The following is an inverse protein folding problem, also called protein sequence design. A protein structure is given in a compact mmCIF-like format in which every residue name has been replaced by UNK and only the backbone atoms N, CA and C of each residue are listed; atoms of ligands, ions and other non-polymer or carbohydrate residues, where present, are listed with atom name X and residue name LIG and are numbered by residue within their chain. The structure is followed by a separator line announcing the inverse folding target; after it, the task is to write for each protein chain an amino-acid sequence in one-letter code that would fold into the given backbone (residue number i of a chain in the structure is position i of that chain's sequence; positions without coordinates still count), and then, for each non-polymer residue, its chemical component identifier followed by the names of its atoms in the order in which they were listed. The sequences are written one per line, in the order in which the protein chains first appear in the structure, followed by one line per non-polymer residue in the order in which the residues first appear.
data_IF_439357968167
#
_entry.id   IF_439357968167
#
_cell.length_a   1.000
_cell.length_b   1.000
_cell.length_c   1.000
_cell.angle_alpha   90.00
_cell.angle_beta   90.00
_cell.angle_gamma   90.00
#
_symmetry.space_group_name_H-M   'P 1'
#
loop_
_entity.id
_entity.type
_entity.pdbx_description
1 polymer ?
#
# COMPACT_ATOMS: atom_id res chain seq x y z
N UNK A 1 7.45 -0.04 -30.70
CA UNK A 1 6.37 1.28 -30.84
C UNK A 1 6.64 1.53 -29.17
N UNK A 2 7.27 2.93 -28.94
CA UNK A 2 7.42 2.88 -27.23
C UNK A 2 6.07 3.11 -27.24
N UNK A 3 5.59 2.70 -26.06
CA UNK A 3 4.30 2.83 -25.43
C UNK A 3 4.86 4.53 -25.00
N UNK A 4 3.56 5.48 -25.00
CA UNK A 4 3.52 6.61 -24.40
C UNK A 4 3.48 6.84 -23.20
N UNK A 5 4.36 6.53 -22.45
CA UNK A 5 4.26 6.49 -21.17
C UNK A 5 3.22 7.03 -20.50
N UNK A 6 2.62 6.50 -19.64
CA UNK A 6 1.39 7.09 -18.50
C UNK A 6 0.80 8.08 -18.37
N UNK A 7 1.06 9.05 -17.78
CA UNK A 7 0.61 9.83 -17.15
C UNK A 7 0.64 11.03 -18.63
N UNK A 8 1.62 11.26 -19.27
CA UNK A 8 2.21 11.90 -20.53
C UNK A 8 0.80 12.40 -21.50
N UNK A 9 -0.13 11.52 -21.54
CA UNK A 9 -1.24 11.68 -22.51
C UNK A 9 -2.35 12.40 -21.91
N UNK A 10 -2.28 13.11 -20.73
CA UNK A 10 -2.83 14.16 -19.85
C UNK A 10 -1.63 15.27 -20.27
N UNK A 11 -1.06 15.63 -20.66
CA UNK A 11 -0.17 16.92 -21.01
C UNK A 11 -1.27 17.84 -21.43
N UNK A 12 -1.32 17.63 -22.79
CA UNK A 12 -2.26 18.63 -23.59
C UNK A 12 -3.58 18.77 -22.64
N UNK A 13 -3.95 18.33 -21.56
CA UNK A 13 -5.37 18.87 -21.02
C UNK A 13 -5.17 19.41 -19.91
N UNK A 14 -4.17 19.64 -19.32
CA UNK A 14 -3.64 20.04 -18.00
C UNK A 14 -2.65 21.05 -17.87
N UNK A 15 -2.54 22.02 -18.68
CA UNK A 15 -2.06 23.31 -19.05
C UNK A 15 -0.85 24.16 -17.80
N UNK A 16 0.40 24.06 -17.90
CA UNK A 16 0.96 24.14 -16.71
C UNK A 16 1.49 22.82 -16.02
N UNK A 17 0.83 21.67 -16.16
CA UNK A 17 1.26 20.25 -15.29
C UNK A 17 1.89 19.67 -15.90
N UNK A 18 2.77 20.04 -17.02
CA UNK A 18 2.97 18.89 -18.00
C UNK A 18 4.69 18.06 -17.28
N UNK A 19 5.58 19.66 -16.58
CA UNK A 19 6.49 19.60 -16.06
C UNK A 19 6.49 17.87 -14.41
N UNK A 20 5.02 18.70 -13.98
CA UNK A 20 5.15 17.70 -12.74
C UNK A 20 4.94 16.16 -12.99
N UNK A 21 3.96 15.95 -14.27
CA UNK A 21 3.71 14.50 -14.53
C UNK A 21 4.87 13.63 -15.20
N UNK A 22 5.90 14.21 -15.79
CA UNK A 22 7.08 13.93 -15.97
C UNK A 22 7.94 13.51 -14.94
N UNK A 23 8.08 14.45 -13.97
CA UNK A 23 8.64 14.68 -12.50
C UNK A 23 8.74 13.42 -11.58
N UNK A 24 9.47 12.17 -11.94
CA UNK A 24 9.66 11.09 -10.70
C UNK A 24 9.50 11.13 -9.36
N UNK A 25 9.95 12.63 -9.00
CA UNK A 25 9.51 12.37 -7.47
C UNK A 25 8.62 12.79 -7.00
N UNK A 26 7.73 13.52 -8.11
CA UNK A 26 6.28 14.07 -8.03
C UNK A 26 5.11 12.56 -7.60
N UNK A 27 5.01 12.38 -6.72
CA UNK A 27 3.83 10.99 -6.55
C UNK A 27 2.55 10.96 -6.67
N UNK A 28 2.06 12.35 -5.98
CA UNK A 28 1.01 12.75 -6.27
C UNK A 28 0.60 14.56 -6.71
N UNK A 29 -0.55 14.34 -7.57
CA UNK A 29 -1.01 15.93 -7.83
C UNK A 29 -2.58 15.70 -7.26
N UNK A 30 -2.54 17.19 -6.59
CA UNK A 30 -4.12 17.11 -6.27
C UNK A 30 -4.51 18.47 -6.82
N UNK A 31 -5.50 18.74 -7.65
CA UNK A 31 -5.73 19.75 -8.45
C UNK A 31 -8.08 20.15 -7.57
N UNK A 32 -8.02 21.06 -7.07
CA UNK A 32 -8.59 21.60 -6.21
C UNK A 32 -9.62 22.37 -7.10
N UNK A 33 -9.93 22.46 -8.02
CA UNK A 33 -9.85 23.60 -9.38
C UNK A 33 -8.69 24.50 -9.88
N UNK A 34 -9.40 25.47 -10.74
CA UNK A 34 -7.94 25.84 -11.87
C UNK A 34 -7.00 26.23 -11.10
N UNK A 35 -7.23 26.91 -9.73
CA UNK A 35 -6.65 28.14 -9.31
C UNK A 35 -6.14 27.45 -7.75
N UNK A 36 -6.18 26.09 -7.44
CA UNK A 36 -5.75 25.04 -6.36
C UNK A 36 -4.86 24.14 -6.35
N UNK A 37 -3.52 23.99 -6.96
CA UNK A 37 -3.13 23.09 -7.56
C UNK A 37 -2.38 22.84 -6.30
N UNK A 38 -2.05 21.20 -6.05
CA UNK A 38 -0.72 20.87 -4.75
C UNK A 38 -0.23 19.58 -5.37
N UNK A 39 1.02 19.69 -5.09
CA UNK A 39 1.87 18.25 -5.29
C UNK A 39 2.17 17.57 -3.93
N UNK A 40 2.66 16.14 -4.68
CA UNK A 40 3.41 15.66 -3.43
C UNK A 40 4.85 15.27 -4.19
N UNK A 41 5.70 15.96 -3.36
CA UNK A 41 7.26 15.71 -4.02
C UNK A 41 7.76 15.45 -3.19
N UNK A 42 8.73 14.43 -3.04
CA UNK A 42 9.57 13.84 -2.27
C UNK A 42 9.03 13.40 -0.70
N UNK A 43 7.78 13.33 -0.51
CA UNK A 43 7.18 13.14 0.46
C UNK A 43 6.59 14.60 1.15
N UNK A 44 7.10 15.54 0.54
CA UNK A 44 6.81 16.90 1.05
C UNK A 44 5.40 17.50 0.16
N UNK A 45 4.59 17.72 0.61
CA UNK A 45 3.06 18.91 0.35
C UNK A 45 3.93 20.10 -0.08
N UNK A 46 3.25 20.34 -1.20
CA UNK A 46 3.50 21.87 -1.83
C UNK A 46 2.78 22.46 -2.90
N UNK A 47 2.55 23.98 -2.67
CA UNK A 47 1.49 24.64 -3.45
C UNK A 47 2.17 24.46 -4.77
N UNK A 48 1.26 24.45 -5.80
CA UNK A 48 2.01 24.55 -7.42
C UNK A 48 1.03 25.36 -8.04
N UNK A 49 1.69 26.64 -9.04
CA UNK A 49 0.73 27.46 -9.44
C UNK A 49 1.20 26.20 -10.98
N UNK A 50 -0.46 26.39 -11.83
CA UNK A 50 -0.74 25.49 -12.97
C UNK A 50 -1.06 27.09 -14.14
N UNK A 51 -0.15 28.26 -14.46
CA UNK A 51 -0.84 28.65 -15.44
C UNK A 51 -1.41 28.41 -16.73
N UNK A 52 -2.33 28.85 -16.70
CA UNK A 52 -3.51 28.37 -18.21
C UNK A 52 -4.86 27.35 -17.62
N UNK A 53 -4.42 26.93 -16.73
CA UNK A 53 -5.38 25.79 -16.50
C UNK A 53 -6.90 26.49 -16.04
N UNK A 54 -8.08 26.37 -16.91
CA UNK A 54 -9.20 26.92 -16.18
C UNK A 54 -10.13 25.31 -16.29
N UNK A 55 -11.36 25.74 -15.28
CA UNK A 55 -12.65 25.00 -15.59
C UNK A 55 -12.91 24.42 -16.47
N UNK A 56 -12.60 24.89 -17.94
CA UNK A 56 -13.17 23.93 -19.02
C UNK A 56 -11.83 23.29 -19.44
N UNK A 57 -10.57 23.47 -18.83
CA UNK A 57 -9.74 22.51 -19.42
C UNK A 57 -9.78 21.22 -18.26
N UNK A 58 -9.62 21.53 -17.10
CA UNK A 58 -10.27 20.08 -16.04
C UNK A 58 -11.74 19.74 -16.59
N UNK A 59 -12.56 19.99 -17.31
CA UNK A 59 -13.59 19.33 -17.63
C UNK A 59 -13.74 18.39 -18.77
N UNK A 60 -12.46 18.76 -19.77
CA UNK A 60 -11.84 18.29 -20.75
C UNK A 60 -10.80 17.33 -20.68
N UNK A 61 -9.94 17.23 -19.55
CA UNK A 61 -9.19 16.49 -18.95
C UNK A 61 -10.29 14.92 -18.06
N UNK A 62 -11.14 15.37 -17.27
CA UNK A 62 -12.23 14.64 -16.91
C UNK A 62 -12.69 14.01 -17.70
N UNK A 63 -12.94 14.13 -18.98
CA UNK A 63 -13.75 13.29 -19.74
C UNK A 63 -12.93 12.52 -21.04
N UNK A 64 -11.52 12.99 -20.71
CA UNK A 64 -10.51 12.50 -21.56
C UNK A 64 -10.10 11.17 -20.66
N UNK A 65 -10.27 11.46 -19.45
CA UNK A 65 -9.63 10.23 -19.01
C UNK A 65 -10.69 9.18 -18.32
N UNK A 66 -12.13 9.45 -18.49
CA UNK A 66 -13.10 8.62 -18.43
C UNK A 66 -14.26 8.24 -19.45
N UNK A 67 -13.72 8.01 -20.70
CA UNK A 67 -14.67 7.67 -22.03
C UNK A 67 -13.86 6.33 -22.09
N UNK A 68 -12.44 6.42 -22.11
CA UNK A 68 -11.40 4.79 -22.88
C UNK A 68 -12.15 3.74 -21.38
N UNK A 69 -12.59 4.14 -20.51
CA UNK A 69 -13.58 3.41 -19.58
C UNK A 69 -14.65 2.94 -19.51
N UNK A 70 -15.28 3.66 -20.91
CA UNK A 70 -16.56 4.08 -20.50
C UNK A 70 -17.76 4.71 -19.66
N UNK A 71 -16.64 5.45 -19.13
CA UNK A 71 -17.99 6.22 -18.10
C UNK A 71 -17.66 7.53 -18.63
N UNK A 72 -18.88 8.44 -18.15
CA UNK A 72 -19.23 9.75 -18.17
C UNK A 72 -19.18 10.63 -17.04
N UNK A 73 -18.80 11.88 -16.97
CA UNK A 73 -18.50 12.61 -15.71
C UNK A 73 -20.00 13.56 -15.79
N UNK A 74 -20.61 13.58 -16.91
CA UNK A 74 -21.93 14.36 -16.66
C UNK A 74 -22.60 13.19 -16.10
N UNK A 75 -23.02 12.28 -16.50
CA UNK A 75 -24.01 11.44 -15.31
C UNK A 75 -23.28 10.91 -13.96
N UNK A 76 -21.77 10.23 -13.83
CA UNK A 76 -21.33 9.84 -13.22
C UNK A 76 -20.36 10.95 -12.23
N UNK A 77 -20.56 11.63 -11.55
CA UNK A 77 -19.61 13.22 -11.30
C UNK A 77 -18.63 12.26 -10.38
N UNK A 78 -18.96 10.62 -9.20
CA UNK A 78 -17.49 10.68 -8.98
C UNK A 78 -17.34 9.51 -9.64
N UNK A 79 -15.47 9.47 -10.00
CA UNK A 79 -15.26 8.26 -10.55
C UNK A 79 -13.56 8.24 -10.23
N UNK A 80 -13.39 6.72 -10.16
CA UNK A 80 -11.96 6.29 -10.19
C UNK A 80 -11.60 5.72 -11.04
N UNK A 81 -10.64 6.33 -11.94
CA UNK A 81 -9.95 5.46 -13.17
C UNK A 81 -8.39 5.17 -12.81
N UNK A 82 -8.02 4.09 -13.97
CA UNK A 82 -6.26 3.88 -13.83
C UNK A 82 -6.00 3.98 -15.10
N UNK A 83 -4.85 4.76 -15.31
CA UNK A 83 -4.09 5.50 -16.62
C UNK A 83 -3.85 3.91 -16.72
N UNK A 84 -2.94 3.99 -18.38
CA UNK A 84 -2.10 2.78 -19.14
C UNK A 84 -0.94 2.67 -18.45
N UNK A 85 -0.26 3.36 -17.49
CA UNK A 85 0.55 3.31 -16.73
C UNK A 85 0.87 2.85 -15.22
N UNK A 86 -0.52 2.66 -14.96
CA UNK A 86 -1.06 1.93 -13.76
C UNK A 86 -1.07 3.18 -12.50
N UNK A 87 -0.96 4.59 -12.83
CA UNK A 87 -1.36 5.37 -12.51
C UNK A 87 -2.90 5.56 -12.11
N UNK A 88 -3.72 5.79 -10.70
CA UNK A 88 -4.69 5.91 -10.20
C UNK A 88 -5.07 7.48 -10.66
N UNK A 89 -6.57 7.75 -10.85
CA UNK A 89 -7.02 9.17 -10.86
C UNK A 89 -8.41 8.85 -10.09
N UNK A 90 -8.68 10.21 -9.18
CA UNK A 90 -9.70 10.40 -8.92
C UNK A 90 -10.44 11.69 -9.26
N UNK A 91 -11.31 11.83 -10.28
CA UNK A 91 -12.17 12.91 -10.29
C UNK A 91 -13.47 12.98 -9.87
N UNK A 92 -13.60 14.23 -9.29
CA UNK A 92 -14.96 14.76 -8.60
C UNK A 92 -15.80 15.96 -9.39
N UNK A 93 -16.60 15.75 -10.06
CA UNK A 93 -17.05 17.03 -10.86
C UNK A 93 -18.71 17.63 -9.83
N UNK A 94 -18.86 18.72 -10.21
CA UNK A 94 -20.51 19.03 -10.10
C UNK A 94 -21.10 18.14 -10.52
N UNK A 95 -22.03 18.12 -9.62
CA UNK A 95 -22.75 18.90 -8.24
C UNK A 95 -22.07 18.30 -6.75
N UNK A 96 -21.02 17.44 -7.25
CA UNK A 96 -20.93 16.38 -6.17
C UNK A 96 -19.22 17.26 -5.40
N UNK A 97 -18.64 18.13 -6.68
CA UNK A 97 -17.88 18.96 -6.23
C UNK A 97 -18.29 20.32 -6.20
N UNK A 98 -17.54 21.53 -6.36
CA UNK A 98 -17.86 23.25 -6.49
C UNK A 98 -17.54 23.48 -7.71
N UNK A 99 -16.33 23.17 -8.09
CA UNK A 99 -15.28 22.35 -9.78
C UNK A 99 -15.28 20.98 -9.69
N UNK A 100 -14.55 20.97 -10.73
CA UNK A 100 -13.69 19.96 -11.31
C UNK A 100 -12.51 19.78 -9.93
N UNK A 101 -12.46 18.62 -9.68
CA UNK A 101 -11.55 18.12 -8.81
C UNK A 101 -10.61 16.93 -9.46
N UNK A 102 -9.64 16.97 -9.62
CA UNK A 102 -8.68 15.53 -10.05
C UNK A 102 -7.60 15.55 -9.34
N UNK A 103 -7.42 14.33 -8.57
CA UNK A 103 -6.12 13.64 -8.35
C UNK A 103 -5.81 12.65 -8.74
N UNK A 104 -4.28 12.69 -8.64
CA UNK A 104 -3.49 11.66 -9.76
C UNK A 104 -2.38 11.39 -9.00
N UNK A 105 -2.39 10.03 -8.65
CA UNK A 105 -1.35 9.15 -7.78
C UNK A 105 -0.44 8.57 -8.66
N UNK A 106 0.70 8.75 -8.62
CA UNK A 106 1.50 8.24 -9.75
C UNK A 106 1.80 6.96 -9.63
N UNK A 107 1.75 6.15 -10.62
CA UNK A 107 2.33 4.67 -10.31
C UNK A 107 3.51 4.69 -10.98
N UNK A 108 4.57 4.29 -10.22
CA UNK A 108 6.33 3.58 -10.68
C UNK A 108 6.80 5.00 -9.85
N UNK A 109 6.78 5.41 -9.18
CA UNK A 109 8.40 6.30 -8.36
C UNK A 109 9.30 5.31 -8.51
N UNK A 110 10.61 5.58 -7.87
CA UNK A 110 11.25 4.76 -7.66
C UNK A 110 11.36 3.44 -7.23
N UNK A 111 11.89 2.24 -7.67
CA UNK A 111 11.79 0.93 -7.07
C UNK A 111 12.78 1.15 -5.80
N UNK A 112 12.64 0.95 -4.86
CA UNK A 112 14.28 0.75 -4.03
C UNK A 112 14.23 -0.61 -3.26
N UNK A 113 15.27 -1.31 -3.41
CA UNK A 113 15.31 -2.43 -3.45
C UNK A 113 15.58 -2.62 -1.16
N UNK A 114 16.05 -3.68 -0.71
CA UNK A 114 15.98 -3.93 0.85
C UNK A 114 17.05 -3.28 1.01
N UNK A 115 18.20 -3.21 0.47
CA UNK A 115 18.99 -2.33 0.59
C UNK A 115 19.95 -1.19 0.09
N UNK A 116 18.80 -0.63 -0.33
CA UNK A 116 18.31 0.84 -1.18
C UNK A 116 17.76 1.46 0.53
N UNK A 117 16.54 0.61 1.03
CA UNK A 117 15.99 1.01 1.83
C UNK A 117 16.82 0.97 3.42
N UNK A 118 18.10 0.09 3.71
CA UNK A 118 18.94 0.11 4.59
C UNK A 118 19.28 0.98 4.85
N UNK A 119 20.31 1.77 3.52
CA UNK A 119 21.16 2.73 3.07
C UNK A 119 20.26 4.46 3.53
N UNK A 120 19.13 4.19 3.15
CA UNK A 120 18.47 5.16 3.38
C UNK A 120 18.27 5.50 5.02
N UNK A 121 18.17 4.64 5.92
CA UNK A 121 17.95 4.41 7.38
C UNK A 121 16.33 4.02 7.27
N UNK A 122 15.46 4.03 6.20
CA UNK A 122 14.22 3.76 6.47
C UNK A 122 13.83 2.05 7.04
N UNK A 123 15.07 1.02 6.80
CA UNK A 123 15.00 -0.22 6.94
C UNK A 123 16.16 -0.83 8.24
N UNK A 124 15.78 -0.87 9.20
CA UNK A 124 16.99 -0.90 10.17
C UNK A 124 17.43 -2.44 9.70
N UNK A 125 18.92 -2.46 9.49
CA UNK A 125 19.57 -3.94 8.97
C UNK A 125 19.11 -5.44 10.02
N UNK A 126 18.98 -5.27 11.64
CA UNK A 126 18.49 -6.35 12.21
C UNK A 126 16.92 -6.41 12.10
N UNK A 127 16.38 -6.04 11.00
CA UNK A 127 15.05 -6.16 11.09
C UNK A 127 15.07 -6.89 9.59
N UNK A 128 16.05 -6.18 8.72
CA UNK A 128 15.81 -7.04 7.21
C UNK A 128 16.52 -8.24 7.16
N UNK A 129 17.48 -8.49 7.93
CA UNK A 129 18.19 -9.99 8.21
C UNK A 129 16.86 -10.79 9.28
N UNK A 130 15.97 -9.95 10.11
CA UNK A 130 15.22 -10.90 10.61
C UNK A 130 13.88 -11.07 9.56
N UNK A 131 13.56 -10.51 8.45
CA UNK A 131 12.34 -10.31 7.76
C UNK A 131 12.82 -11.68 6.31
N UNK A 132 14.68 -11.82 6.39
CA UNK A 132 15.25 -12.53 5.26
C UNK A 132 15.08 -14.17 5.99
N UNK A 133 15.13 -14.61 7.21
CA UNK A 133 15.20 -15.52 8.05
C UNK A 133 13.92 -16.31 8.41
N UNK A 134 12.79 -15.06 8.31
CA UNK A 134 11.82 -15.39 8.43
C UNK A 134 10.68 -16.12 6.77
N UNK A 135 11.43 -15.37 5.85
CA UNK A 135 10.86 -15.91 4.60
C UNK A 135 11.17 -16.83 4.09
N UNK A 136 13.04 -17.29 4.79
CA UNK A 136 13.23 -18.07 3.58
C UNK A 136 13.15 -19.74 4.70
N UNK A 137 12.50 -19.25 5.96
CA UNK A 137 12.05 -20.15 6.72
C UNK A 137 10.49 -20.90 6.83
N UNK A 138 10.37 -20.08 5.51
CA UNK A 138 8.99 -20.68 4.97
C UNK A 138 7.74 -20.10 5.74
N UNK A 139 7.69 -18.91 6.78
CA UNK A 139 7.08 -18.10 7.82
C UNK A 139 6.79 -16.84 7.28
N UNK A 140 5.55 -16.34 7.47
CA UNK A 140 4.47 -15.09 7.11
C UNK A 140 5.03 -13.83 7.74
N UNK A 141 5.41 -12.92 6.84
CA UNK A 141 5.63 -11.65 7.67
C UNK A 141 4.23 -10.89 7.49
N UNK A 142 3.88 -9.76 8.32
CA UNK A 142 2.58 -8.95 8.11
C UNK A 142 3.51 -7.50 8.50
N UNK A 143 2.93 -6.85 7.07
CA UNK A 143 3.86 -5.00 7.17
C UNK A 143 2.73 -4.13 7.30
N UNK A 144 2.65 -3.38 8.27
CA UNK A 144 1.47 -2.59 8.91
C UNK A 144 1.88 -0.84 9.05
N UNK A 145 1.27 -0.16 8.70
CA UNK A 145 1.21 1.14 9.26
C UNK A 145 -0.10 2.17 8.97
N UNK A 146 0.14 3.46 8.90
CA UNK A 146 -0.44 4.49 8.11
C UNK A 146 -0.68 4.49 7.19
N UNK A 147 -1.83 5.33 6.30
CA UNK A 147 -1.81 5.67 4.95
C UNK A 147 -0.51 6.47 4.83
N UNK A 148 0.60 6.49 3.43
CA UNK A 148 1.50 7.16 3.09
C UNK A 148 2.92 6.37 4.09
N UNK A 149 2.57 5.72 4.82
CA UNK A 149 4.13 5.28 5.93
C UNK A 149 4.77 4.43 5.15
N UNK A 150 4.70 4.06 3.88
CA UNK A 150 5.57 2.94 3.09
C UNK A 150 5.62 1.94 3.13
N UNK A 151 4.02 1.46 3.47
CA UNK A 151 4.06 -0.45 3.62
C UNK A 151 3.98 -0.79 2.21
N UNK A 152 3.54 -0.57 1.22
CA UNK A 152 4.17 -0.82 -0.10
C UNK A 152 5.59 -0.93 -0.84
N UNK A 153 5.94 0.19 -0.17
CA UNK A 153 7.38 0.62 -0.42
C UNK A 153 8.19 -1.15 0.26
N UNK A 154 8.28 -1.54 1.29
CA UNK A 154 9.05 -1.95 2.27
C UNK A 154 8.25 -3.57 1.96
N UNK A 155 7.05 -3.58 1.13
CA UNK A 155 6.14 -4.91 0.48
C UNK A 155 6.77 -5.49 -0.93
N UNK A 156 7.02 -4.58 -1.21
CA UNK A 156 8.36 -4.60 -2.28
C UNK A 156 9.32 -5.11 -2.16
N UNK A 157 9.90 -4.30 -1.34
CA UNK A 157 11.27 -4.56 -0.84
C UNK A 157 11.90 -6.17 -0.33
N UNK A 158 10.64 -6.83 0.42
CA UNK A 158 10.41 -7.94 1.22
C UNK A 158 10.08 -8.99 0.10
N UNK A 159 9.07 -8.95 -0.78
CA UNK A 159 9.00 -9.65 -2.14
C UNK A 159 10.51 -9.83 -3.03
N UNK A 160 11.30 -8.93 -3.62
CA UNK A 160 12.77 -9.28 -3.54
C UNK A 160 13.63 -10.49 -2.88
N UNK A 161 13.32 -10.52 -1.53
CA UNK A 161 13.76 -12.05 -0.75
C UNK A 161 13.81 -13.01 -1.40
N UNK A 162 12.81 -13.39 -1.72
CA UNK A 162 12.15 -14.84 -1.76
C UNK A 162 12.80 -15.22 -2.71
N UNK A 163 12.95 -16.53 -3.42
CA UNK A 163 13.61 -17.61 -3.98
C UNK A 163 13.19 -17.19 -5.35
N UNK A 164 13.74 -17.09 -6.42
CA UNK A 164 13.69 -16.78 -7.75
C UNK A 164 13.00 -18.15 -8.51
N UNK A 165 13.21 -18.93 -8.12
CA UNK A 165 12.43 -19.90 -8.76
C UNK A 165 10.96 -20.54 -8.34
N UNK A 166 10.72 -19.58 -7.41
CA UNK A 166 9.29 -20.09 -6.87
C UNK A 166 8.31 -19.21 -7.24
N UNK A 167 7.02 -19.64 -7.41
CA UNK A 167 5.83 -19.21 -7.65
C UNK A 167 5.21 -17.91 -7.24
N UNK A 168 5.14 -16.89 -7.59
CA UNK A 168 4.65 -15.60 -6.46
C UNK A 168 2.78 -15.40 -7.30
N UNK A 169 1.69 -15.57 -5.82
CA UNK A 169 0.62 -14.95 -6.60
C UNK A 169 0.40 -13.86 -5.66
N UNK A 170 0.39 -12.79 -6.64
CA UNK A 170 0.09 -11.25 -5.72
C UNK A 170 -1.43 -10.80 -5.73
N UNK A 171 -2.21 -10.30 -5.35
CA UNK A 171 -3.69 -10.04 -4.74
C UNK A 171 -3.36 -8.67 -4.54
N UNK A 172 -4.48 -7.96 -5.47
CA UNK A 172 -4.50 -6.17 -4.80
C UNK A 172 -5.58 -5.50 -5.63
N UNK A 173 -6.10 -4.44 -4.63
CA UNK A 173 -7.41 -4.30 -4.78
C UNK A 173 -7.17 -3.15 -6.32
N UNK A 174 -5.55 -2.69 -6.38
CA UNK A 174 -5.19 -2.09 -7.80
C UNK A 174 -3.71 -2.30 -8.04
N UNK A 175 -3.14 -2.57 -9.11
CA UNK A 175 -1.66 -3.37 -8.96
C UNK A 175 -0.66 -1.86 -8.85
N UNK A 176 -0.38 -2.09 -7.38
CA UNK A 176 0.83 -1.02 -7.06
C UNK A 176 2.05 -1.83 -6.84
N UNK A 177 1.93 -3.20 -6.96
CA UNK A 177 3.40 -4.00 -6.43
C UNK A 177 4.14 -3.92 -7.86
N UNK A 178 5.28 -3.78 -7.42
CA UNK A 178 6.33 -4.71 -8.36
C UNK A 178 7.12 -5.93 -8.33
N UNK A 179 6.59 -6.76 -8.87
CA UNK A 179 7.22 -7.78 -9.19
C UNK A 179 7.74 -8.44 -10.49
N UNK A 180 9.43 -8.23 -10.68
CA UNK A 180 10.31 -8.81 -11.56
C UNK A 180 10.65 -10.22 -11.44
N UNK A 181 9.36 -10.65 -11.85
CA UNK A 181 9.62 -12.38 -11.43
C UNK A 181 8.58 -13.00 -12.76
N UNK A 182 9.69 -13.72 -13.30
CA UNK A 182 9.00 -14.55 -14.58
C UNK A 182 7.80 -15.49 -14.09
N UNK A 183 7.86 -15.80 -13.16
CA UNK A 183 6.58 -16.38 -12.73
C UNK A 183 6.51 -16.14 -11.81
N UNK A 184 5.52 -15.56 -12.25
CA UNK A 184 4.24 -14.53 -11.17
C UNK A 184 2.86 -14.31 -11.72
N UNK A 185 2.12 -14.39 -10.99
CA UNK A 185 0.56 -14.17 -11.36
C UNK A 185 0.68 -12.97 -10.59
N UNK A 186 -0.20 -12.10 -11.27
CA UNK A 186 -0.72 -10.80 -10.23
C UNK A 186 -2.68 -10.83 -10.56
N UNK A 187 -3.29 -10.65 -9.70
CA UNK A 187 -4.95 -10.65 -9.69
C UNK A 187 -4.96 -8.94 -9.31
N UNK A 188 -5.92 -8.58 -9.92
CA UNK A 188 -6.74 -7.17 -9.37
C UNK A 188 -8.19 -7.45 -9.33
N UNK A 189 -8.79 -7.02 -8.01
CA UNK A 189 -9.49 -6.73 -7.65
C UNK A 189 -10.15 -5.95 -8.67
N UNK A 190 -12.09 -5.82 -8.90
CA UNK A 190 -12.31 -4.57 -9.59
C UNK A 190 -13.68 -5.03 -9.66
N UNK A 191 -14.47 -4.09 -10.17
CA UNK A 191 -15.81 -3.92 -10.68
C UNK A 191 -15.20 -3.89 -12.05
N UNK A 192 -15.34 -5.11 -12.78
CA UNK A 192 -15.91 -5.07 -14.78
C UNK A 192 -17.30 -4.49 -14.14
N UNK A 193 -17.56 -3.69 -15.17
CA UNK A 193 -19.31 -3.15 -15.15
C UNK A 193 -20.35 -4.17 -14.63
N UNK A 194 -20.14 -5.21 -14.50
CA UNK A 194 -21.49 -6.62 -14.31
C UNK A 194 -21.02 -7.42 -13.45
N UNK A 195 -19.42 -7.90 -13.23
CA UNK A 195 -19.53 -8.87 -11.99
C UNK A 195 -17.93 -7.85 -11.03
N UNK A 196 -18.16 -7.66 -10.29
CA UNK A 196 -16.91 -7.25 -8.67
C UNK A 196 -16.86 -8.17 -8.43
N UNK A 197 -15.31 -8.84 -8.66
CA UNK A 197 -14.61 -9.73 -8.25
C UNK A 197 -13.67 -8.98 -6.64
N UNK A 198 -13.46 -9.94 -5.95
CA UNK A 198 -13.58 -9.41 -4.41
C UNK A 198 -11.86 -10.26 -4.17
N UNK A 199 -11.38 -9.80 -3.19
CA UNK A 199 -9.98 -9.38 -2.92
C UNK A 199 -10.26 -11.47 -2.27
N UNK A 200 -11.54 -11.54 -1.64
CA UNK A 200 -11.51 -12.58 -0.48
C UNK A 200 -11.79 -13.88 -2.03
N UNK A 201 -12.62 -13.33 -3.28
CA UNK A 201 -12.68 -14.49 -4.15
C UNK A 201 -11.53 -14.84 -5.12
N UNK A 202 -10.58 -14.03 -5.28
CA UNK A 202 -9.34 -13.91 -5.66
C UNK A 202 -8.09 -14.59 -4.61
N UNK A 203 -8.09 -14.06 -3.48
CA UNK A 203 -7.30 -14.93 -2.43
C UNK A 203 -7.80 -16.99 -2.48
N UNK A 204 -9.38 -16.95 -2.46
CA UNK A 204 -9.31 -18.51 -2.99
C UNK A 204 -9.04 -19.52 -4.29
N UNK A 205 -9.09 -18.42 -5.10
CA UNK A 205 -9.00 -18.40 -6.73
C UNK A 205 -7.11 -18.91 -6.78
N UNK A 206 -6.44 -17.98 -5.81
CA UNK A 206 -4.75 -17.99 -5.89
C UNK A 206 -4.75 -19.33 -5.31
N UNK A 207 -5.71 -20.40 -4.79
CA UNK A 207 -4.95 -21.49 -3.88
C UNK A 207 -5.25 -22.45 -5.47
N UNK A 208 -5.65 -22.48 -6.09
CA UNK A 208 -5.73 -23.50 -7.52
C UNK A 208 -4.44 -23.24 -8.31
N UNK A 209 -3.66 -21.71 -8.40
CA UNK A 209 -2.91 -21.44 -9.26
C UNK A 209 -1.55 -21.79 -8.75
N UNK A 210 -1.28 -22.71 -7.99
CA UNK A 210 0.13 -23.52 -7.38
C UNK A 210 0.93 -22.62 -6.86
N UNK A 211 0.39 -21.37 -6.22
CA UNK A 211 1.62 -20.63 -5.67
C UNK A 211 2.21 -21.21 -4.00
N UNK A 212 3.38 -20.93 -4.35
CA UNK A 212 4.86 -20.93 -3.44
C UNK A 212 4.64 -19.85 -2.44
N UNK A 213 4.50 -18.87 -2.73
CA UNK A 213 3.91 -17.75 -2.01
C UNK A 213 2.29 -16.61 -2.52
N UNK A 214 1.87 -16.42 -1.59
CA UNK A 214 0.84 -15.61 -1.79
C UNK A 214 0.91 -14.37 -0.96
N UNK A 215 0.88 -13.26 -2.27
CA UNK A 215 1.00 -11.71 -1.78
C UNK A 215 -0.02 -11.11 -1.64
N UNK A 216 -0.62 -10.38 -1.02
CA UNK A 216 -1.83 -9.77 -0.93
C UNK A 216 -1.36 -7.95 -0.53
N UNK A 217 -1.57 -7.02 -1.06
CA UNK A 217 -1.03 -5.73 -1.21
C UNK A 217 -1.71 -5.25 -0.24
N UNK A 218 -3.24 -5.34 0.46
CA UNK A 218 -3.53 -5.06 1.71
C UNK A 218 -4.79 -5.40 1.91
N UNK A 219 -4.79 -6.05 3.43
CA UNK A 219 -6.04 -6.92 4.11
C UNK A 219 -6.88 -5.46 4.74
N UNK A 220 -8.19 -5.52 4.35
CA UNK A 220 -9.35 -4.83 4.54
C UNK A 220 -10.71 -5.44 5.74
N UNK A 221 -10.87 -6.51 4.99
CA UNK A 221 -11.96 -7.31 5.58
C UNK A 221 -12.07 -8.46 5.80
N UNK A 222 -13.34 -9.25 5.13
CA UNK A 222 -13.31 -10.97 5.51
C UNK A 222 -12.12 -11.94 4.80
N UNK A 223 -12.04 -10.94 3.96
CA UNK A 223 -10.36 -11.87 3.00
C UNK A 223 -9.43 -11.99 3.77
N UNK A 224 -9.22 -12.20 4.92
CA UNK A 224 -8.30 -12.17 6.31
C UNK A 224 -8.57 -13.47 6.87
N UNK A 225 -9.90 -13.65 6.52
CA UNK A 225 -10.06 -15.56 7.41
C UNK A 225 -9.20 -16.65 5.95
N UNK A 226 -10.02 -16.42 4.98
CA UNK A 226 -9.46 -17.07 3.63
C UNK A 226 -7.62 -16.99 3.55
N UNK A 227 -7.37 -15.59 4.13
CA UNK A 227 -5.70 -15.67 3.58
C UNK A 227 -5.21 -16.46 4.99
N UNK A 228 -5.77 -16.25 6.01
CA UNK A 228 -5.00 -17.16 7.36
C UNK A 228 -5.30 -18.56 6.99
N UNK A 229 -6.30 -19.02 6.64
CA UNK A 229 -6.34 -20.22 6.28
C UNK A 229 -5.49 -20.78 4.93
N UNK A 230 -5.31 -19.99 4.47
CA UNK A 230 -4.15 -20.13 3.23
C UNK A 230 -2.67 -20.36 3.66
N UNK A 231 -2.65 -19.54 4.96
CA UNK A 231 -0.75 -19.15 5.74
C UNK A 231 -0.86 -20.86 6.67
N UNK A 232 -1.96 -21.04 6.84
CA UNK A 232 -1.72 -22.25 7.66
C UNK A 232 -1.67 -23.47 6.90
N UNK A 233 -1.40 -23.49 5.53
CA UNK A 233 -2.25 -25.20 5.03
C UNK A 233 -1.12 -24.90 4.10
N UNK A 234 -0.24 -24.47 4.39
CA UNK A 234 0.76 -24.49 3.26
C UNK A 234 1.66 -23.78 2.57
N UNK A 235 1.16 -22.61 3.05
CA UNK A 235 1.64 -21.14 1.78
C UNK A 235 2.86 -20.27 2.78
N UNK A 236 3.55 -20.92 3.39
CA UNK A 236 4.37 -20.29 4.08
C UNK A 236 5.29 -19.22 3.26
N UNK A 237 6.16 -18.46 4.03
CA UNK A 237 6.65 -17.08 3.28
C UNK A 237 5.93 -16.05 2.34
N UNK A 238 4.97 -16.12 2.59
CA UNK A 238 3.54 -15.13 2.27
C UNK A 238 3.70 -14.17 3.14
N UNK A 239 3.39 -13.00 2.48
CA UNK A 239 3.17 -11.29 2.81
C UNK A 239 1.92 -10.77 2.18
N UNK A 240 1.61 -9.54 3.50
CA UNK A 240 0.75 -9.09 3.12
C UNK A 240 0.66 -7.52 3.96
N UNK A 241 -0.42 -6.64 4.00
CA UNK A 241 -0.09 -5.23 4.46
C UNK A 241 -1.44 -5.24 5.42
N UNK A 242 -1.42 -4.30 6.50
CA UNK A 242 -2.58 -4.19 7.04
C UNK A 242 -2.34 -2.71 7.34
N UNK A 243 -3.63 -1.92 7.74
CA UNK A 243 -3.53 -0.79 8.39
C UNK A 243 -3.58 -0.82 10.01
N UNK A 244 -2.66 -0.09 10.78
CA UNK A 244 -2.69 0.28 11.85
C UNK A 244 -1.74 0.50 12.27
N UNK A 245 -1.79 1.33 13.76
CA UNK A 245 -1.19 2.11 14.36
C UNK A 245 0.37 1.59 15.30
N UNK A 246 0.49 0.91 15.84
CA UNK A 246 1.58 0.05 16.08
C UNK A 246 1.84 -1.53 15.51
N UNK A 247 2.83 -1.87 15.76
CA UNK A 247 2.78 -3.48 15.37
C UNK A 247 2.07 -4.74 16.22
N UNK A 248 1.82 -4.42 17.62
CA UNK A 248 0.35 -5.44 18.13
C UNK A 248 -0.83 -5.33 17.61
N UNK A 249 -1.26 -4.05 17.44
CA UNK A 249 -2.59 -3.31 16.84
C UNK A 249 -3.07 -3.98 15.52
N UNK A 250 -1.63 -4.44 14.80
CA UNK A 250 -1.98 -5.01 13.38
C UNK A 250 -2.37 -6.41 13.57
N UNK A 251 -1.93 -7.38 14.75
CA UNK A 251 -2.75 -8.64 14.96
C UNK A 251 -3.88 -8.57 15.19
N UNK A 252 -4.50 -7.78 16.27
CA UNK A 252 -5.85 -7.45 16.31
C UNK A 252 -6.54 -6.98 15.31
N UNK A 253 -6.37 -5.93 14.30
CA UNK A 253 -6.46 -5.50 13.01
C UNK A 253 -6.85 -6.47 12.12
N UNK A 254 -5.91 -7.61 11.88
CA UNK A 254 -6.45 -8.71 11.02
C UNK A 254 -7.18 -9.81 11.39
N UNK A 255 -6.67 -9.93 12.88
CA UNK A 255 -7.88 -11.07 13.37
C UNK A 255 -9.13 -10.20 13.58
N UNK A 256 -9.89 -9.12 13.60
CA UNK A 256 -10.80 -8.57 13.45
C UNK A 256 -11.14 -8.40 11.95
N UNK A 257 -10.72 -8.37 11.29
CA UNK A 257 -10.92 -8.24 9.53
C UNK A 257 -11.08 -9.97 9.32
N UNK A 258 -10.62 -10.75 10.14
CA UNK A 258 -11.19 -12.44 9.24
C UNK A 258 -12.15 -12.42 10.30
N UNK A 259 -12.98 -12.06 12.05
CA UNK A 259 -14.25 -12.48 11.80
C UNK A 259 -15.40 -11.55 11.00
N UNK A 260 -15.03 -10.44 9.72
CA UNK A 260 -15.60 -10.01 9.26
C UNK A 260 -16.29 -11.37 8.10
N UNK A 261 -15.76 -12.07 7.95
CA UNK A 261 -16.13 -12.92 7.17
C UNK A 261 -17.58 -13.88 7.33
N UNK A 262 -18.08 -13.47 8.68
CA UNK A 262 -19.16 -14.17 8.92
C UNK A 262 -19.39 -15.97 9.71
N UNK A 263 -18.31 -16.24 9.44
CA UNK A 263 -17.81 -17.31 10.45
C UNK A 263 -18.12 -17.34 11.75
N UNK A 264 -18.68 -17.79 12.42
CA UNK A 264 -18.99 -17.46 14.07
C UNK A 264 -17.68 -18.41 14.61
N UNK A 265 -17.01 -17.83 14.45
CA UNK A 265 -15.54 -18.14 15.35
C UNK A 265 -15.44 -17.17 16.68
N UNK A 266 -14.89 -17.99 17.39
CA UNK A 266 -14.46 -16.83 18.82
C UNK A 266 -13.42 -16.09 19.08
N UNK A 267 -13.20 -15.11 19.18
CA UNK A 267 -12.16 -14.06 19.14
C UNK A 267 -11.21 -15.13 19.29
N UNK A 268 -10.55 -15.96 20.24
CA UNK A 268 -9.66 -16.99 20.65
C UNK A 268 -9.25 -17.60 19.56
N UNK A 269 -9.76 -18.04 19.06
CA UNK A 269 -9.67 -19.44 17.65
C UNK A 269 -9.41 -18.50 16.69
N UNK A 270 -9.85 -17.31 16.42
CA UNK A 270 -9.15 -16.19 15.25
C UNK A 270 -7.50 -15.94 15.73
N UNK A 271 -7.76 -15.66 17.08
CA UNK A 271 -6.02 -14.82 17.60
C UNK A 271 -5.29 -16.16 17.27
N UNK A 272 -5.55 -17.48 17.60
CA UNK A 272 -4.88 -18.54 17.51
C UNK A 272 -4.31 -18.91 16.35
N UNK A 273 -5.14 -18.41 14.98
CA UNK A 273 -4.96 -18.39 13.56
C UNK A 273 -4.24 -17.70 13.07
N UNK A 274 -4.12 -16.39 13.75
CA UNK A 274 -3.29 -15.23 13.35
C UNK A 274 -1.84 -15.16 13.89
N UNK A 275 -1.54 -16.38 15.29
CA UNK A 275 -0.64 -16.88 15.93
C UNK A 275 0.04 -17.93 14.60
N UNK A 276 -0.73 -18.75 14.52
CA UNK A 276 -0.16 -19.83 13.41
C UNK A 276 0.07 -19.38 11.95
N UNK A 277 -0.68 -18.27 11.19
CA UNK A 277 -0.09 -17.53 10.21
C UNK A 277 1.12 -16.69 10.00
N UNK A 278 1.38 -15.62 11.01
CA UNK A 278 2.00 -14.56 11.27
C UNK A 278 3.46 -14.85 12.21
N UNK A 279 4.47 -14.41 11.65
CA UNK A 279 6.02 -15.10 12.29
C UNK A 279 6.31 -13.36 12.51
N UNK A 280 6.23 -12.25 12.03
CA UNK A 280 7.11 -11.47 12.13
C UNK A 280 6.29 -10.56 11.50
N UNK A 281 5.93 -9.20 12.75
CA UNK A 281 4.93 -7.78 12.36
C UNK A 281 6.55 -6.97 12.00
N UNK A 282 6.30 -5.88 10.79
CA UNK A 282 6.75 -4.54 10.55
C UNK A 282 5.94 -3.79 10.51
N UNK A 283 6.13 -2.73 11.49
CA UNK A 283 5.29 -2.36 11.57
C UNK A 283 6.25 -0.64 10.97
N UNK A 284 5.80 0.55 9.83
CA UNK A 284 5.72 1.59 9.32
C UNK A 284 5.47 2.68 9.81
N UNK A 285 6.20 3.34 10.40
CA UNK A 285 5.92 4.76 10.23
C UNK A 285 6.44 5.74 9.29
N UNK A 286 5.50 7.35 9.01
CA UNK A 286 5.72 8.98 8.95
C UNK A 286 5.83 9.72 9.65
N UNK A 287 7.36 10.32 10.03
CA UNK A 287 7.45 11.54 11.08
C UNK A 287 7.91 12.53 10.29
N UNK A 288 7.63 13.55 9.86
CA UNK A 288 8.90 14.97 9.38
C UNK A 288 9.32 14.49 8.07
N UNK A 289 8.37 13.76 7.14
CA UNK A 289 8.63 13.73 5.48
C UNK A 289 9.18 12.18 5.63
N UNK A 290 10.04 11.54 6.42
CA UNK A 290 10.53 10.64 7.07
C UNK A 290 9.98 9.24 6.93
N UNK A 291 10.20 8.71 6.09
CA UNK A 291 9.54 7.12 6.42
C UNK A 291 10.21 5.49 6.65
N UNK A 292 10.21 5.01 7.61
CA UNK A 292 11.01 4.15 8.37
C UNK A 292 9.92 2.86 9.01
N UNK A 293 10.49 1.68 9.19
CA UNK A 293 10.48 1.07 9.85
C UNK A 293 10.49 1.24 11.30
N UNK A 294 9.78 1.75 12.38
CA UNK A 294 9.30 2.14 13.41
C UNK A 294 9.52 1.02 14.98
N UNK A 295 8.83 -0.11 14.05
CA UNK A 295 8.67 -1.48 15.64
C UNK A 295 8.90 -3.04 14.76
N UNK A 296 9.71 -4.00 14.97
CA UNK A 296 9.76 -5.43 14.38
C UNK A 296 9.49 -6.27 15.91
N UNK A 297 8.12 -7.26 15.45
CA UNK A 297 7.72 -8.14 16.86
C UNK A 297 8.06 -8.97 16.01
N UNK A 298 8.32 -10.19 16.46
CA UNK A 298 8.28 -11.58 16.44
C UNK A 298 6.70 -11.71 17.05
N UNK A 299 5.86 -13.05 16.53
CA UNK A 299 5.04 -13.36 17.15
C UNK A 299 5.04 -14.74 17.87
N UNK A 300 4.61 -14.59 19.09
CA UNK A 300 4.68 -16.18 20.35
C UNK A 300 3.90 -16.78 20.44
N UNK A 301 2.44 -15.88 20.82
CA UNK A 301 1.04 -16.50 21.39
C UNK A 301 0.47 -15.34 20.93
N UNK A 302 -1.24 -15.94 21.40
CA UNK A 302 -1.79 -15.02 22.52
C UNK A 302 -2.36 -15.69 23.93
N UNK A 303 -1.95 -14.76 24.72
CA UNK A 303 -2.58 -14.94 26.29
C UNK A 303 -4.32 -14.46 26.20
N UNK A 304 -4.85 -15.86 25.77
CA UNK A 304 -6.87 -15.80 26.04
C UNK A 304 -7.24 -15.46 27.27
N UNK A 305 -6.32 -15.35 28.21
CA UNK A 305 -6.65 -14.86 29.61
C UNK A 305 -6.51 -13.27 30.30
N UNK A 306 -5.05 -12.98 29.34
CA UNK A 306 -4.78 -12.02 29.77
C UNK A 306 -5.65 -10.90 28.13
N UNK A 307 -5.56 -11.31 27.82
CA UNK A 307 -6.66 -10.91 26.04
C UNK A 307 -5.32 -9.95 25.78
N UNK A 308 -4.20 -10.39 25.61
CA UNK A 308 -3.15 -9.85 24.63
C UNK A 308 -2.03 -10.96 24.23
N UNK A 309 -1.21 -9.94 22.73
CA UNK A 309 -0.68 -10.66 21.90
C UNK A 309 0.60 -10.91 22.80
N UNK A 310 1.33 -12.33 23.14
CA UNK A 310 2.71 -12.18 23.03
C UNK A 310 3.81 -12.27 22.03
N UNK A 311 4.30 -11.57 22.21
CA UNK A 311 5.54 -11.20 21.06
C UNK A 311 6.81 -10.67 21.63
N UNK A 312 8.13 -10.91 20.86
CA UNK A 312 9.09 -10.22 21.32
C UNK A 312 9.64 -9.19 20.14
N UNK A 313 10.73 -8.60 20.80
CA UNK A 313 10.89 -7.43 19.84
C UNK A 313 12.22 -7.74 18.99
N UNK A 314 11.93 -7.64 17.81
CA UNK A 314 13.58 -7.25 17.05
C UNK A 314 14.12 -6.13 17.16
N UNK A 315 13.28 -5.06 17.08
CA UNK A 315 13.60 -3.69 16.74
C UNK A 315 12.16 -2.66 17.46
N UNK A 316 12.32 -1.75 17.86
CA UNK A 316 11.64 -0.58 18.26
C UNK A 316 10.93 -1.21 19.79
N UNK A 317 10.14 -0.96 20.05
CA UNK A 317 9.64 -1.14 21.61
C UNK A 317 10.15 -0.76 22.52
N UNK A 318 9.91 0.43 23.59
CA UNK A 318 10.55 1.09 24.65
C UNK A 318 12.36 1.03 24.79
N UNK A 319 12.98 -0.03 23.96
CA UNK A 319 14.46 0.50 23.66
C UNK A 319 14.99 0.94 22.38
N UNK A 320 15.57 2.40 22.77
CA UNK A 320 16.60 2.94 22.15
C UNK A 320 16.14 3.10 20.72
N UNK A 321 15.93 4.55 20.42
CA UNK A 321 16.20 5.46 19.15
C UNK A 321 17.32 6.15 18.96
N UNK A 322 18.12 5.18 17.77
CA UNK A 322 19.19 6.02 18.09
C UNK A 322 19.31 7.56 18.65
N UNK A 323 20.39 7.75 19.15
CA UNK A 323 20.63 9.46 19.64
C UNK A 323 20.87 10.29 18.93
N UNK A 324 21.19 10.59 17.89
CA UNK A 324 21.35 10.89 16.54
C UNK A 324 19.66 11.47 16.43
N UNK A 325 18.46 10.91 16.50
CA UNK A 325 17.09 11.66 17.17
C UNK A 325 16.71 12.16 18.03
N UNK A 326 17.31 12.18 19.15
CA UNK A 326 16.89 12.88 20.10
C UNK A 326 17.37 14.62 20.39
N UNK A 327 17.99 15.23 19.19
CA UNK A 327 18.95 16.27 19.16
C UNK A 327 17.86 16.86 18.25
N UNK A 328 16.58 17.15 18.32
CA UNK A 328 15.60 18.25 18.59
C UNK A 328 14.61 18.76 18.65
N UNK A 329 14.76 18.96 20.40
CA UNK A 329 13.51 19.90 20.69
C UNK A 329 13.65 21.15 20.25
N UNK A 330 12.97 21.82 19.31
CA UNK A 330 12.37 22.87 19.68
C UNK A 330 12.31 24.07 20.77
N UNK A 331 13.45 25.03 20.57
CA UNK A 331 13.04 26.13 21.68
C UNK A 331 12.34 26.73 21.86
N UNK A 332 11.87 26.80 23.10
CA UNK A 332 10.60 27.53 23.22
C UNK A 332 10.42 29.41 22.83
N UNK A 333 9.73 29.72 21.89
CA UNK A 333 9.96 30.90 21.61
C UNK A 333 9.03 31.55 22.45
N UNK A 334 9.49 32.12 23.39
CA UNK A 334 9.14 33.36 24.09
C UNK A 334 8.86 34.92 23.93
N UNK A 335 7.98 34.92 23.54
CA UNK A 335 7.76 37.08 23.76
C UNK A 335 6.52 36.90 22.70
#
# INVERSE_FOLDING_TARGET
MKRASGVGHLVPFLPGLGSLLEDPEVSEIMINGPANVWVERAGKLEPHEAPGLTGAWLHRAAIHIARPLGLDPATRPVLDARLGDGSRVAICTPPAAPEVAITIRRFGGRAFSAEDLVRMGSLPEPVLEAARRTLLARRNVLVSGGTGSGKTTLLNALIELLPEDERIVAIEDTLELRIDRANCLRFEAGATHDTPVSIRDLVRHALRHRPDHIVVGEVRGAEAADLLQALNTGHGGSLTTVHANNAKSALSRLASCAMQAGDALPWEVTCRGVVDGIALVLHTTRREGRRFVEEALEVRGYDAAAGRWATAPVWGGAAELPEEAKTHTPKEVHA
#
